data_IF_567642863528
#
_entry.id   IF_567642863528
#
_cell.length_a   1.000
_cell.length_b   1.000
_cell.length_c   1.000
_cell.angle_alpha   90.00
_cell.angle_beta   90.00
_cell.angle_gamma   90.00
#
_symmetry.space_group_name_H-M   'P 1'
#
loop_
_entity.id
_entity.type
_entity.pdbx_description
1 polymer ?
#
# COMPACT_ATOMS: atom_id res chain seq x y z
N UNK A 1 20.38 18.61 -4.47
CA UNK A 1 20.93 17.12 -4.86
C UNK A 1 20.03 16.28 -5.65
N UNK A 2 19.99 15.62 -6.77
CA UNK A 2 19.18 14.56 -6.83
C UNK A 2 19.04 13.48 -5.46
N UNK A 3 18.58 13.13 -4.87
CA UNK A 3 18.57 11.85 -3.92
C UNK A 3 18.13 10.37 -4.67
N UNK A 4 18.10 10.01 -4.52
CA UNK A 4 17.27 8.40 -5.10
C UNK A 4 16.90 8.10 -3.54
N UNK A 5 15.53 7.33 -3.37
CA UNK A 5 14.42 7.03 -2.58
C UNK A 5 14.37 5.85 -2.69
N UNK A 6 14.16 4.81 -1.40
CA UNK A 6 13.54 3.48 -1.46
C UNK A 6 12.41 3.25 -0.64
N UNK A 7 11.26 3.16 -1.26
CA UNK A 7 9.75 3.16 -0.57
C UNK A 7 9.65 1.66 -0.32
N UNK A 8 9.12 1.21 0.94
CA UNK A 8 8.85 -0.08 0.97
C UNK A 8 8.30 -0.33 2.18
N UNK A 9 7.21 -1.53 2.60
CA UNK A 9 6.11 -1.41 3.32
C UNK A 9 6.95 -2.90 4.31
N UNK A 10 6.52 -2.92 5.75
CA UNK A 10 6.66 -3.50 6.86
C UNK A 10 6.83 -5.10 6.72
N UNK A 11 6.77 -6.16 7.83
CA UNK A 11 6.17 -7.23 7.51
C UNK A 11 4.48 -7.18 7.54
N UNK A 12 4.08 -8.25 6.84
CA UNK A 12 3.08 -9.06 6.25
C UNK A 12 1.68 -8.18 7.59
N UNK A 13 1.97 -9.38 8.72
CA UNK A 13 0.96 -9.41 9.92
C UNK A 13 0.96 -7.71 10.68
N UNK A 14 2.09 -6.77 10.38
CA UNK A 14 2.20 -5.55 10.78
C UNK A 14 1.39 -4.68 10.29
N UNK A 15 1.67 -4.77 8.82
CA UNK A 15 0.80 -3.85 7.98
C UNK A 15 -0.84 -3.94 7.78
N UNK A 16 -1.54 -5.07 8.05
CA UNK A 16 -2.65 -5.69 7.72
C UNK A 16 -3.13 -5.22 9.20
N UNK A 17 -3.45 -4.08 9.43
CA UNK A 17 -3.76 -3.27 10.79
C UNK A 17 -5.43 -4.16 10.96
N UNK A 18 -5.59 -4.69 11.79
CA UNK A 18 -7.25 -5.04 11.89
C UNK A 18 -7.57 -4.06 13.01
N UNK A 19 -8.70 -3.30 12.86
CA UNK A 19 -9.09 -2.74 14.02
C UNK A 19 -10.19 -3.51 14.82
N UNK A 20 -9.98 -3.32 16.10
CA UNK A 20 -11.28 -4.50 16.82
C UNK A 20 -12.21 -3.34 17.36
N UNK A 21 -13.33 -3.64 17.52
CA UNK A 21 -13.41 -5.40 18.30
C UNK A 21 -14.07 -5.77 16.61
N UNK A 22 -13.32 -6.84 16.32
CA UNK A 22 -13.95 -8.23 15.70
C UNK A 22 -15.09 -8.67 16.16
N UNK A 23 -16.30 -7.91 15.53
CA UNK A 23 -17.31 -8.36 16.66
C UNK A 23 -18.04 -10.35 15.65
N UNK A 24 -17.72 -10.98 16.00
CA UNK A 24 -17.91 -12.20 15.18
C UNK A 24 -16.49 -12.48 14.45
N UNK A 25 -16.19 -14.09 14.22
CA UNK A 25 -15.22 -14.60 14.08
C UNK A 25 -15.00 -13.47 12.57
N UNK A 26 -14.20 -12.67 12.56
CA UNK A 26 -13.84 -12.31 11.36
C UNK A 26 -13.22 -13.24 10.72
N UNK A 27 -13.87 -13.74 9.74
CA UNK A 27 -13.81 -14.83 8.40
C UNK A 27 -12.56 -13.72 8.48
N UNK A 28 -11.32 -14.51 8.71
CA UNK A 28 -9.81 -14.19 7.51
C UNK A 28 -10.39 -13.95 6.25
N UNK A 29 -10.01 -12.58 5.69
CA UNK A 29 -10.97 -12.40 4.51
C UNK A 29 -10.44 -13.57 3.97
N UNK A 30 -11.30 -14.16 3.31
CA UNK A 30 -11.20 -16.09 3.24
C UNK A 30 -9.81 -15.88 2.34
N UNK A 31 -8.97 -16.41 2.45
CA UNK A 31 -8.18 -16.37 1.96
C UNK A 31 -7.89 -17.77 0.93
N UNK A 32 -8.42 -17.13 -0.23
CA UNK A 32 -8.85 -17.43 -1.33
C UNK A 32 -8.00 -19.21 -1.66
N UNK A 33 -6.85 -19.21 -0.64
CA UNK A 33 -5.85 -20.21 -0.90
C UNK A 33 -6.15 -21.06 0.59
N UNK A 34 -6.89 -22.13 0.80
CA UNK A 34 -6.74 -23.36 1.07
C UNK A 34 -6.10 -24.37 0.65
N UNK A 35 -5.41 -24.20 -1.06
CA UNK A 35 -4.37 -24.14 -1.45
C UNK A 35 -3.22 -25.02 -0.32
N UNK A 36 -2.61 -25.68 -0.22
CA UNK A 36 -1.57 -25.66 0.51
C UNK A 36 -0.41 -25.74 -0.44
N UNK A 37 0.96 -24.69 0.56
CA UNK A 37 1.75 -24.11 -0.20
C UNK A 37 2.63 -24.80 -1.44
N UNK A 38 3.10 -24.87 -2.32
CA UNK A 38 3.80 -25.61 -3.60
C UNK A 38 4.68 -25.88 -2.61
N UNK A 39 5.37 -27.26 -2.59
CA UNK A 39 6.26 -27.87 -2.12
C UNK A 39 7.71 -27.25 -1.94
N UNK A 40 8.57 -26.73 -1.10
CA UNK A 40 9.82 -25.74 -1.17
C UNK A 40 9.05 -24.42 -0.85
N UNK A 41 7.94 -24.01 -0.79
CA UNK A 41 7.47 -22.71 -0.24
C UNK A 41 7.22 -23.34 1.24
N UNK A 42 7.22 -22.63 2.36
CA UNK A 42 6.97 -21.94 3.37
C UNK A 42 5.97 -20.70 3.23
N UNK A 43 4.42 -21.23 4.11
CA UNK A 43 3.77 -20.23 4.18
C UNK A 43 3.99 -19.39 5.31
N UNK A 44 4.34 -18.38 5.25
CA UNK A 44 4.78 -17.38 6.31
C UNK A 44 3.74 -16.50 6.87
N UNK A 45 2.36 -16.77 5.92
CA UNK A 45 1.36 -15.73 6.67
C UNK A 45 0.23 -16.53 7.61
N UNK A 46 0.69 -17.84 7.96
CA UNK A 46 0.15 -18.17 9.53
C UNK A 46 1.20 -19.19 10.77
N UNK A 47 2.60 -18.02 10.64
CA UNK A 47 2.70 -18.20 12.37
C UNK A 47 2.02 -17.73 13.08
N UNK A 48 1.71 -19.05 13.79
CA UNK A 48 1.10 -19.01 14.95
C UNK A 48 1.26 -17.99 16.02
N UNK A 49 2.05 -17.26 16.33
CA UNK A 49 2.38 -16.62 17.51
C UNK A 49 2.47 -14.80 16.66
N UNK A 50 1.84 -14.53 15.23
CA UNK A 50 1.32 -13.34 15.32
C UNK A 50 -0.03 -13.22 15.06
N UNK A 51 -0.72 -13.70 15.42
CA UNK A 51 -1.72 -13.34 16.25
C UNK A 51 -2.33 -12.00 16.90
N UNK A 52 -1.18 -11.66 17.52
CA UNK A 52 -1.55 -10.46 18.11
C UNK A 52 -1.00 -9.32 17.93
N UNK A 53 -0.25 -9.73 16.81
CA UNK A 53 -0.01 -8.58 15.60
C UNK A 53 -0.95 -7.66 14.38
N UNK A 54 -1.57 -8.49 14.44
CA UNK A 54 -2.84 -8.46 13.38
C UNK A 54 -3.66 -7.32 13.98
N UNK A 55 -4.14 -7.08 15.13
CA UNK A 55 -5.23 -6.36 15.62
C UNK A 55 -4.30 -4.63 16.83
N UNK A 56 -5.18 -3.82 16.21
CA UNK A 56 -4.76 -2.67 16.93
C UNK A 56 -5.90 -1.81 17.26
N UNK A 57 -5.76 -1.29 18.74
CA UNK A 57 -7.58 -0.15 18.78
C UNK A 57 -7.29 0.59 17.82
N UNK A 58 -8.72 1.15 17.44
CA UNK A 58 -9.43 1.70 16.12
C UNK A 58 -9.09 3.14 16.32
N UNK A 59 -8.48 3.58 17.34
CA UNK A 59 -7.79 5.05 17.43
C UNK A 59 -6.51 5.03 17.66
N UNK A 60 -5.65 3.67 17.19
CA UNK A 60 -4.34 3.54 17.58
C UNK A 60 -3.75 4.23 16.08
N UNK A 61 -2.63 4.87 15.77
CA UNK A 61 -2.32 5.26 14.82
C UNK A 61 -2.18 3.99 13.90
N UNK A 62 -2.18 4.43 12.36
CA UNK A 62 -1.94 3.52 11.43
C UNK A 62 -0.41 2.72 11.10
N UNK A 63 -0.54 1.90 10.76
CA UNK A 63 1.30 1.12 10.54
C UNK A 63 1.25 1.95 8.99
N UNK A 64 2.95 2.02 8.62
CA UNK A 64 2.88 2.67 7.18
C UNK A 64 3.78 2.43 6.77
N UNK A 65 4.31 2.75 5.36
CA UNK A 65 5.41 2.41 4.59
C UNK A 65 6.48 3.66 5.90
N UNK A 66 7.98 2.98 4.84
CA UNK A 66 9.01 3.55 5.10
C UNK A 66 9.63 4.29 4.26
N UNK A 67 10.36 5.34 4.64
CA UNK A 67 11.64 5.93 3.37
C UNK A 67 13.22 5.94 3.71
N UNK A 68 13.85 5.56 3.26
CA UNK A 68 14.82 6.09 3.12
C UNK A 68 16.00 6.53 1.74
N UNK A 69 16.45 7.59 2.22
CA UNK A 69 17.56 7.87 0.91
C UNK A 69 18.65 6.45 1.07
N UNK A 70 19.25 6.26 -0.80
CA UNK A 70 19.69 5.05 -0.84
C UNK A 70 21.35 6.16 -0.88
N UNK A 71 22.00 5.77 -0.74
CA UNK A 71 23.56 5.64 -1.03
C UNK A 71 23.27 6.30 -2.93
N UNK A 72 24.64 7.06 -3.20
CA UNK A 72 25.18 6.95 -5.00
C UNK A 72 24.99 5.93 -5.45
N UNK A 73 25.61 4.82 -5.14
CA UNK A 73 25.83 3.51 -5.53
C UNK A 73 24.59 2.86 -5.98
N UNK A 74 22.99 3.11 -5.31
CA UNK A 74 22.27 2.43 -4.34
C UNK A 74 21.89 0.84 -4.16
N UNK A 75 23.01 0.68 -3.50
CA UNK A 75 23.37 -0.63 -2.83
C UNK A 75 23.05 -0.79 -1.46
N UNK A 76 22.76 0.46 -0.86
CA UNK A 76 22.57 0.89 0.84
C UNK A 76 21.98 1.86 1.25
N UNK A 77 20.84 1.97 2.15
CA UNK A 77 20.36 3.00 2.78
C UNK A 77 21.69 4.20 2.78
N UNK A 78 21.41 5.04 2.36
CA UNK A 78 22.23 6.49 3.06
C UNK A 78 22.19 7.37 4.73
N UNK A 79 21.05 6.74 5.27
CA UNK A 79 20.61 6.96 5.96
C UNK A 79 18.98 6.08 6.99
N UNK A 80 18.92 6.01 8.31
CA UNK A 80 18.26 5.37 8.74
C UNK A 80 16.26 5.57 7.79
N UNK A 81 15.92 4.39 8.12
CA UNK A 81 14.33 4.76 7.77
C UNK A 81 13.24 5.31 8.11
N UNK A 82 12.37 6.15 7.18
CA UNK A 82 11.71 6.73 8.38
C UNK A 82 10.20 6.65 7.89
N UNK A 83 9.05 6.17 8.90
CA UNK A 83 7.86 6.03 8.47
C UNK A 83 7.27 7.09 7.64
N UNK A 84 6.55 6.27 6.51
CA UNK A 84 6.03 7.78 5.47
C UNK A 84 4.50 7.80 5.87
N UNK A 85 4.52 9.15 6.73
CA UNK A 85 3.55 9.27 7.44
C UNK A 85 1.78 9.78 6.32
N UNK A 86 1.17 9.50 6.39
CA UNK A 86 -0.23 9.31 5.82
C UNK A 86 -1.34 10.62 7.00
N UNK A 87 -1.63 11.75 6.51
CA UNK A 87 -2.36 12.49 7.67
C UNK A 87 -4.10 12.72 6.88
N UNK A 88 -5.13 13.10 7.65
CA UNK A 88 -6.52 13.85 7.04
C UNK A 88 -6.26 15.04 6.50
N UNK A 89 -7.06 16.01 6.53
CA UNK A 89 -7.44 17.04 6.33
C UNK A 89 -7.10 18.15 7.39
N UNK A 90 -6.83 17.73 8.53
CA UNK A 90 -6.96 18.30 9.73
C UNK A 90 -5.34 18.17 10.50
N UNK A 91 -4.59 17.45 9.05
CA UNK A 91 -2.97 17.18 9.66
C UNK A 91 -2.93 16.20 10.21
N UNK A 92 -3.76 15.55 10.95
CA UNK A 92 -3.85 14.23 12.46
C UNK A 92 -3.26 12.81 10.97
N UNK A 93 -2.29 11.95 11.68
CA UNK A 93 -2.24 10.99 11.18
C UNK A 93 -3.24 9.76 10.77
N UNK A 94 -3.05 9.43 9.93
CA UNK A 94 -4.65 8.61 9.71
C UNK A 94 -4.38 7.23 10.88
N UNK A 95 -5.74 6.81 11.41
CA UNK A 95 -5.78 5.83 12.44
C UNK A 95 -6.15 4.24 12.10
N UNK A 96 -5.73 3.27 12.58
CA UNK A 96 -5.96 2.21 12.31
C UNK A 96 -7.47 1.77 11.74
N UNK A 97 -8.36 2.32 12.10
CA UNK A 97 -9.94 2.43 11.23
C UNK A 97 -10.26 3.02 10.55
N UNK A 98 -9.13 3.84 9.64
CA UNK A 98 -9.21 4.36 8.55
C UNK A 98 -9.61 3.75 7.46
N UNK A 99 -10.38 3.58 6.53
CA UNK A 99 -10.20 2.87 5.25
C UNK A 99 -9.20 3.39 4.43
N UNK A 100 -8.73 4.49 4.30
CA UNK A 100 -7.67 4.93 3.77
C UNK A 100 -6.35 4.62 3.96
N UNK A 101 -6.52 3.80 4.94
CA UNK A 101 -4.47 3.51 5.59
C UNK A 101 -3.94 2.76 4.96
N UNK A 102 -2.88 2.84 5.03
CA UNK A 102 -1.87 2.12 3.94
C UNK A 102 -1.80 0.67 4.64
N UNK A 103 -1.13 -0.21 3.40
CA UNK A 103 -1.19 -1.41 3.55
C UNK A 103 -0.23 -1.85 2.91
N UNK A 104 0.00 -1.56 1.95
CA UNK A 104 0.98 -2.18 0.57
C UNK A 104 1.20 -1.45 -0.73
N UNK A 105 1.86 -2.06 -1.52
CA UNK A 105 2.34 -1.15 -2.67
C UNK A 105 2.92 0.17 -2.86
N UNK A 106 3.52 0.40 -2.01
CA UNK A 106 4.13 1.83 -2.16
C UNK A 106 5.10 2.12 -3.55
N UNK A 107 4.04 3.57 -3.88
CA UNK A 107 4.38 3.87 -4.98
C UNK A 107 4.83 5.73 -5.45
N UNK A 108 6.33 6.07 -5.60
CA UNK A 108 6.74 7.58 -5.51
C UNK A 108 6.64 7.83 -7.08
N UNK A 109 6.18 9.57 -7.16
CA UNK A 109 6.35 10.32 -8.12
C UNK A 109 6.47 11.49 -7.94
N UNK A 110 6.88 12.13 -8.70
CA UNK A 110 7.17 13.66 -8.25
C UNK A 110 6.79 14.99 -9.97
N UNK A 111 5.22 15.61 -9.63
CA UNK A 111 4.48 16.40 -10.65
C UNK A 111 4.28 17.42 -10.13
N UNK A 112 5.01 18.63 -10.67
CA UNK A 112 4.41 19.56 -10.68
C UNK A 112 5.42 20.51 -9.41
N UNK A 113 6.52 19.57 -8.85
CA UNK A 113 7.61 20.34 -7.70
C UNK A 113 6.79 19.16 -6.34
N UNK A 114 5.99 18.78 -6.78
CA UNK A 114 5.05 17.57 -5.47
C UNK A 114 5.31 16.45 -5.40
N UNK A 115 5.34 15.92 -4.42
CA UNK A 115 5.66 14.43 -4.19
C UNK A 115 4.32 13.76 -3.73
N UNK A 116 4.00 12.41 -4.98
CA UNK A 116 2.66 12.07 -4.97
C UNK A 116 2.94 10.36 -4.42
N UNK A 117 2.31 10.10 -3.29
CA UNK A 117 2.86 8.49 -2.81
C UNK A 117 1.49 8.20 -2.69
N UNK A 118 1.58 7.25 -3.84
CA UNK A 118 0.31 6.13 -3.45
C UNK A 118 0.39 4.87 -3.57
N UNK A 119 -0.27 4.24 -3.23
CA UNK A 119 -0.73 2.73 -1.75
C UNK A 119 -1.95 1.81 -2.18
N UNK A 120 -2.08 0.52 -1.85
CA UNK A 120 -2.92 -0.06 -1.53
C UNK A 120 -3.35 -0.25 -0.07
N UNK A 121 -4.54 0.19 0.31
CA UNK A 121 -5.36 0.16 1.18
C UNK A 121 -5.55 -1.02 2.34
N UNK A 122 -5.39 -1.16 3.51
CA UNK A 122 -6.25 -2.66 4.05
C UNK A 122 -7.37 -3.39 3.53
N UNK A 123 -8.43 -3.78 4.62
CA UNK A 123 -9.76 -4.35 4.12
C UNK A 123 -10.90 -3.22 3.29
N UNK A 124 -10.27 -1.79 2.90
CA UNK A 124 -10.74 -1.46 2.35
C UNK A 124 -10.96 -1.93 0.41
N UNK A 125 -9.63 -2.56 0.48
CA UNK A 125 -8.90 -2.93 -0.69
C UNK A 125 -8.69 -1.42 -2.01
N UNK A 126 -8.68 -0.30 -1.58
CA UNK A 126 -8.90 1.00 -2.60
C UNK A 126 -7.23 1.04 -2.99
N UNK A 127 -7.18 1.56 -4.12
CA UNK A 127 -5.88 2.10 -4.53
C UNK A 127 -6.13 3.89 -4.35
N UNK A 128 -5.38 4.37 -3.24
CA UNK A 128 -5.32 5.62 -2.99
C UNK A 128 -4.48 6.54 -3.60
N UNK A 129 -4.18 7.96 -2.96
CA UNK A 129 -3.21 8.59 -3.62
C UNK A 129 -3.30 9.44 -2.31
N UNK A 130 -1.75 10.22 -2.00
CA UNK A 130 -1.70 11.26 -0.74
C UNK A 130 -0.84 11.76 -1.45
N UNK A 131 -0.36 13.19 -1.15
CA UNK A 131 0.78 14.29 -1.44
C UNK A 131 1.16 15.31 -0.65
N UNK A 132 2.42 15.27 -0.55
CA UNK A 132 3.25 16.08 0.28
C UNK A 132 4.20 16.92 -0.52
N UNK A 133 4.93 17.58 0.30
CA UNK A 133 6.09 18.93 -0.42
C UNK A 133 7.32 18.37 -0.33
N UNK A 134 7.72 17.16 0.37
CA UNK A 134 9.10 16.73 0.87
C UNK A 134 9.19 15.27 0.20
N UNK A 135 9.86 14.28 0.11
CA UNK A 135 10.10 13.21 -0.27
C UNK A 135 9.47 11.82 0.73
N UNK A 136 9.62 12.79 2.27
CA UNK A 136 9.58 12.06 3.43
C UNK A 136 8.27 12.59 3.89
N UNK A 137 7.33 12.91 3.25
CA UNK A 137 6.15 13.54 3.90
C UNK A 137 6.28 14.90 4.91
N UNK A 138 5.38 14.61 5.90
CA UNK A 138 3.90 14.07 5.42
C UNK A 138 3.07 14.09 4.55
N UNK A 139 2.34 13.00 3.68
CA UNK A 139 1.48 13.46 2.85
C UNK A 139 0.39 12.88 3.36
N UNK A 140 -0.58 14.75 2.75
CA UNK A 140 -1.73 14.19 2.89
C UNK A 140 -2.72 13.87 2.31
N UNK A 141 -4.19 13.23 2.43
CA UNK A 141 -4.37 12.27 1.51
C UNK A 141 -5.32 12.85 0.62
N UNK A 142 -5.55 12.77 -0.80
CA UNK A 142 -5.46 13.42 -1.63
C UNK A 142 -7.01 12.97 -2.63
N UNK A 143 -6.72 10.86 -2.64
CA UNK A 143 -7.96 10.58 -3.70
C UNK A 143 -8.25 9.30 -3.77
N UNK A 144 -9.17 8.77 -4.23
CA UNK A 144 -8.93 7.35 -4.32
C UNK A 144 -8.89 7.09 -5.90
N UNK A 145 -7.94 6.64 -6.49
CA UNK A 145 -7.56 5.96 -7.50
C UNK A 145 -8.35 5.10 -8.28
N UNK A 146 -8.77 4.49 -7.22
CA UNK A 146 -9.35 2.89 -7.83
C UNK A 146 -10.47 2.53 -6.86
N UNK A 147 -11.23 1.98 -7.08
CA UNK A 147 -12.26 1.04 -6.23
C UNK A 147 -11.71 -0.50 -6.28
N UNK A 148 -11.91 -1.56 -5.53
CA UNK A 148 -11.24 -2.78 -5.16
C UNK A 148 -11.71 -3.61 -6.37
N UNK A 149 -10.50 -3.99 -7.39
CA UNK A 149 -10.76 -4.57 -7.96
C UNK A 149 -11.13 -6.07 -7.41
N UNK A 150 -11.34 -6.75 -8.87
CA UNK A 150 -11.23 -8.18 -8.56
C UNK A 150 -9.94 -8.88 -8.44
N UNK A 151 -9.49 -10.13 -7.62
CA UNK A 151 -8.45 -10.39 -6.95
C UNK A 151 -8.07 -9.87 -5.69
N UNK A 152 -8.78 -9.06 -4.80
CA UNK A 152 -8.35 -8.62 -3.60
C UNK A 152 -7.42 -7.13 -3.89
N UNK A 153 -6.13 -6.89 -2.80
CA UNK A 153 -5.33 -5.89 -3.57
C UNK A 153 -4.89 -6.01 -4.84
N UNK A 154 -4.56 -4.47 -5.33
CA UNK A 154 -3.74 -4.21 -6.53
C UNK A 154 -2.16 -3.86 -6.18
N UNK A 155 -1.47 -4.05 -6.98
CA UNK A 155 0.27 -3.17 -6.72
C UNK A 155 -0.56 -2.19 -8.60
N UNK A 156 0.49 -1.34 -8.50
CA UNK A 156 0.18 -0.33 -9.31
C UNK A 156 1.43 0.43 -9.70
N UNK A 157 1.68 0.98 -11.06
CA UNK A 157 2.93 1.97 -10.96
C UNK A 157 2.03 3.35 -11.84
N UNK A 158 2.51 4.60 -11.66
CA UNK A 158 2.07 5.99 -12.38
C UNK A 158 3.29 6.20 -12.97
N UNK A 159 3.13 6.37 -14.11
CA UNK A 159 3.69 6.87 -15.06
C UNK A 159 3.52 8.43 -16.21
N UNK A 160 4.28 9.10 -16.37
CA UNK A 160 3.97 9.57 -17.51
C UNK A 160 4.70 9.19 -18.61
N UNK A 161 3.85 9.56 -19.97
CA UNK A 161 4.04 9.01 -21.49
C UNK A 161 3.57 10.12 -22.05
N UNK A 162 4.19 10.43 -23.50
CA UNK A 162 3.46 11.45 -24.10
C UNK A 162 2.56 12.48 -23.42
N UNK A 163 2.96 13.29 -22.58
CA UNK A 163 2.35 13.93 -21.58
C UNK A 163 0.83 13.98 -20.98
N UNK A 164 0.48 12.64 -21.25
CA UNK A 164 -0.21 11.95 -20.02
C UNK A 164 -0.08 11.00 -18.88
N UNK A 165 -0.21 11.04 -18.12
CA UNK A 165 -0.19 10.11 -16.74
C UNK A 165 -1.78 9.37 -16.94
N UNK A 166 -0.67 7.74 -16.49
CA UNK A 166 -1.18 6.07 -17.19
C UNK A 166 -0.63 5.98 -15.88
N UNK A 167 -2.19 5.16 -15.03
CA UNK A 167 -2.33 4.20 -14.31
C UNK A 167 -2.26 2.92 -15.07
N UNK A 168 -1.33 1.99 -14.13
CA UNK A 168 -1.14 0.57 -14.79
C UNK A 168 -1.38 -0.19 -13.25
N UNK A 169 -2.21 -1.27 -13.30
CA UNK A 169 -2.56 -1.62 -12.01
C UNK A 169 -2.56 -3.01 -12.74
N UNK A 170 -3.04 -3.74 -11.88
CA UNK A 170 -3.96 -5.89 -12.16
C UNK A 170 -5.16 -6.11 -11.56
N UNK A 171 -5.54 -6.83 -12.20
CA UNK A 171 -6.75 -7.92 -12.10
C UNK A 171 -6.73 -9.37 -12.15
N UNK A 172 -7.88 -10.24 -11.85
CA UNK A 172 -8.28 -11.65 -12.34
C UNK A 172 -9.24 -11.89 -13.06
N UNK A 173 -10.00 -10.77 -13.70
CA UNK A 173 -11.26 -10.71 -14.42
C UNK A 173 -11.04 -11.90 -15.10
N UNK A 174 -9.67 -11.83 -15.88
CA UNK A 174 -9.42 -12.86 -17.41
C UNK A 174 -9.55 -14.68 -16.52
N UNK A 175 -9.24 -14.13 -15.62
CA UNK A 175 -8.77 -15.88 -14.72
C UNK A 175 -10.02 -16.12 -14.00
N UNK A 176 -11.42 -15.73 -14.01
CA UNK A 176 -11.98 -15.86 -13.23
C UNK A 176 -12.05 -15.61 -11.58
N UNK A 177 -11.39 -14.90 -11.00
CA UNK A 177 -10.71 -14.34 -9.85
C UNK A 177 -9.90 -15.08 -8.97
N UNK A 178 -9.14 -16.13 -10.04
CA UNK A 178 -7.58 -17.28 -9.38
C UNK A 178 -6.86 -15.19 -9.48
N UNK A 179 -6.56 -15.37 -7.69
CA UNK A 179 -5.86 -14.09 -7.58
C UNK A 179 -4.42 -14.38 -7.66
N UNK A 180 -4.04 -15.37 -8.02
CA UNK A 180 -2.36 -15.32 -8.55
C UNK A 180 -2.05 -15.30 -10.25
N UNK A 181 -3.47 -15.76 -11.25
CA UNK A 181 -3.56 -15.09 -12.13
C UNK A 181 -3.65 -13.77 -12.64
N UNK A 182 -2.80 -12.82 -12.26
CA UNK A 182 -3.23 -11.48 -12.63
C UNK A 182 -2.59 -10.90 -14.01
N UNK A 183 -3.50 -9.84 -14.41
CA UNK A 183 -3.74 -9.57 -15.89
C UNK A 183 -3.35 -8.12 -15.55
N UNK A 184 -2.58 -7.33 -16.61
CA UNK A 184 -2.04 -5.83 -16.17
C UNK A 184 -3.07 -5.17 -16.90
N UNK A 185 -3.94 -3.93 -16.22
CA UNK A 185 -4.48 -3.23 -16.84
C UNK A 185 -3.57 -1.66 -17.11
N UNK A 186 -4.12 -0.93 -18.03
CA UNK A 186 -3.64 0.29 -17.91
C UNK A 186 -5.29 1.14 -18.33
N UNK A 187 -4.66 2.24 -17.71
CA UNK A 187 -5.99 3.61 -18.10
C UNK A 187 -5.12 5.38 -17.83
N UNK A 188 -5.86 5.86 -17.96
CA UNK A 188 -5.36 7.13 -18.01
C UNK A 188 -5.44 7.56 -16.91
N UNK A 189 -4.55 8.15 -15.81
CA UNK A 189 -4.39 8.43 -14.45
C UNK A 189 -5.90 9.38 -14.23
N UNK A 190 -6.79 9.35 -13.11
CA UNK A 190 -8.16 9.70 -13.16
C UNK A 190 -8.02 10.92 -12.29
N UNK A 191 -6.81 11.45 -11.97
CA UNK A 191 -6.96 12.63 -11.52
C UNK A 191 -5.91 13.55 -12.31
N UNK A 192 -6.20 14.82 -12.05
CA UNK A 192 -5.08 16.09 -12.53
C UNK A 192 -3.88 16.22 -11.60
N UNK A 193 -2.53 16.11 -12.02
CA UNK A 193 -1.47 16.79 -10.97
C UNK A 193 -0.55 18.04 -11.53
#
# INVERSE_FOLDING_TARGET
MKGIYCYYGGLWGGQLQWHVPLAAPFAPIAQPDTAPAPAGYVDIGHAPDRKTELYAPADAPALTSFVARMSDDVLQFAEAPRPVVIVDDNGQPLRASDPHRFFEASWMHKAGGRYYFSYSTGDSHLLCIAVGDSPYGPFRFLAELLQPVVGWTTHHSIVQYRNQWWLLHHDCVPSNDITWLRSLKVMPLPIEM
#
